data_IF_735600113665
#
_entry.id   IF_735600113665
#
_cell.length_a   1.000
_cell.length_b   1.000
_cell.length_c   1.000
_cell.angle_alpha   90.00
_cell.angle_beta   90.00
_cell.angle_gamma   90.00
#
_symmetry.space_group_name_H-M   'P 1'
#
loop_
_entity.id
_entity.type
_entity.pdbx_description
1 polymer ?
#
# COMPACT_ATOMS: atom_id res chain seq x y z
N UNK A 1 10.15 -19.40 4.84
CA UNK A 1 10.16 -18.49 3.89
C UNK A 1 8.72 -17.86 4.05
N UNK A 2 9.18 -17.26 5.04
CA UNK A 2 7.78 -15.81 4.84
C UNK A 2 8.03 -14.62 4.59
N UNK A 3 7.12 -14.74 3.75
CA UNK A 3 7.03 -12.98 2.65
C UNK A 3 5.80 -12.43 3.20
N UNK A 4 6.08 -11.13 3.84
CA UNK A 4 5.09 -10.48 4.53
C UNK A 4 4.33 -9.20 3.12
N UNK A 5 3.50 -9.08 2.97
CA UNK A 5 2.61 -8.45 2.11
C UNK A 5 2.99 -6.82 2.43
N UNK A 6 2.83 -6.55 3.56
CA UNK A 6 3.37 -4.94 3.98
C UNK A 6 3.54 -4.90 5.37
N UNK A 7 4.43 -3.66 5.85
CA UNK A 7 4.61 -3.66 7.79
C UNK A 7 3.92 -3.61 8.29
N UNK A 8 2.83 -3.17 8.47
CA UNK A 8 1.61 -3.29 9.10
C UNK A 8 1.44 -4.71 9.39
N UNK A 9 1.50 -6.21 8.38
CA UNK A 9 1.83 -7.62 8.53
C UNK A 9 2.40 -8.02 9.58
N UNK A 10 3.91 -7.57 9.27
CA UNK A 10 4.90 -7.46 9.90
C UNK A 10 4.72 -7.42 11.59
N UNK A 11 4.04 -6.09 11.99
CA UNK A 11 3.83 -5.60 13.30
C UNK A 11 2.83 -5.77 13.76
N UNK A 12 1.60 -6.30 13.25
CA UNK A 12 0.73 -6.84 13.78
C UNK A 12 0.81 -8.36 13.61
N UNK A 13 0.15 -9.22 12.49
CA UNK A 13 0.27 -10.45 12.61
C UNK A 13 1.05 -11.38 12.72
N UNK A 14 2.52 -10.77 12.59
CA UNK A 14 3.92 -11.65 12.53
C UNK A 14 4.47 -11.10 13.37
N UNK A 15 4.74 -9.72 14.09
CA UNK A 15 5.47 -9.46 15.70
C UNK A 15 6.28 -10.59 16.08
N UNK A 16 5.64 -11.26 16.81
CA UNK A 16 6.32 -12.71 17.62
C UNK A 16 6.84 -13.25 16.90
N UNK A 17 6.43 -13.56 15.64
CA UNK A 17 7.68 -14.34 14.67
C UNK A 17 9.08 -14.00 14.17
N UNK A 18 8.68 -12.59 13.95
CA UNK A 18 9.71 -11.31 13.56
C UNK A 18 10.57 -10.81 14.48
N UNK A 19 9.97 -10.87 16.02
CA UNK A 19 11.01 -10.70 17.01
C UNK A 19 12.18 -11.82 17.45
N UNK A 20 11.31 -12.88 17.45
CA UNK A 20 11.96 -14.77 17.74
C UNK A 20 12.80 -14.77 16.36
N UNK A 21 13.43 -13.76 15.52
CA UNK A 21 13.98 -14.69 14.39
C UNK A 21 13.42 -15.98 13.74
N UNK A 22 11.95 -16.16 13.37
CA UNK A 22 11.45 -17.30 12.90
C UNK A 22 10.81 -16.61 12.04
N UNK A 23 10.79 -15.95 11.68
CA UNK A 23 11.01 -15.27 9.84
C UNK A 23 11.45 -13.99 10.21
N UNK A 24 12.46 -13.71 9.09
CA UNK A 24 13.12 -12.36 8.76
C UNK A 24 12.63 -11.35 7.89
N UNK A 25 11.80 -10.71 7.89
CA UNK A 25 11.78 -9.76 6.82
C UNK A 25 12.79 -9.25 5.52
N UNK A 26 12.60 -9.38 3.96
CA UNK A 26 13.90 -8.96 3.52
C UNK A 26 13.82 -7.57 2.82
N UNK A 27 12.16 -7.47 2.43
CA UNK A 27 11.82 -5.92 1.61
C UNK A 27 10.88 -5.63 2.35
N UNK A 28 10.73 -4.09 2.27
CA UNK A 28 9.58 -3.38 2.34
C UNK A 28 8.28 -3.13 1.52
N UNK A 29 6.96 -3.46 1.61
CA UNK A 29 6.20 -2.83 0.26
C UNK A 29 4.88 -1.59 1.24
N UNK A 30 4.57 -0.25 0.86
CA UNK A 30 3.91 0.85 1.25
C UNK A 30 4.68 1.28 1.47
N UNK A 31 4.21 2.58 2.22
CA UNK A 31 4.53 3.73 3.13
C UNK A 31 4.89 3.68 4.57
N UNK A 32 5.84 4.22 5.10
CA UNK A 32 6.41 3.93 6.76
C UNK A 32 5.31 5.05 7.55
N UNK A 33 4.58 4.13 8.01
CA UNK A 33 2.99 4.73 8.89
C UNK A 33 3.60 4.93 10.07
N UNK A 34 3.44 6.03 10.42
CA UNK A 34 3.72 6.50 12.00
C UNK A 34 2.63 5.49 12.87
N UNK A 35 4.36 5.12 13.99
CA UNK A 35 3.46 4.31 15.09
C UNK A 35 3.80 2.64 14.50
N UNK A 36 4.21 2.04 13.28
CA UNK A 36 4.42 0.92 13.13
C UNK A 36 6.12 0.68 13.68
N UNK A 37 6.57 -0.37 13.90
CA UNK A 37 8.13 -0.66 14.39
C UNK A 37 8.69 -0.30 12.92
N UNK A 38 9.65 0.56 12.83
CA UNK A 38 10.69 1.16 11.80
C UNK A 38 12.00 -0.32 11.48
N UNK A 39 11.38 -1.11 10.44
CA UNK A 39 12.16 -1.99 10.21
C UNK A 39 13.17 -1.41 8.93
N UNK A 40 14.26 -1.55 9.37
CA UNK A 40 15.70 -1.05 7.98
C UNK A 40 15.49 -2.13 6.97
N UNK A 41 14.55 -1.97 6.34
CA UNK A 41 14.99 -2.40 5.22
C UNK A 41 14.58 -2.02 3.90
N UNK A 42 15.14 -2.46 2.90
CA UNK A 42 15.07 -1.61 1.36
C UNK A 42 14.05 -2.07 0.85
N UNK A 43 13.13 -0.88 0.63
CA UNK A 43 11.96 -0.78 -0.24
C UNK A 43 12.26 -1.06 -1.62
N UNK A 44 11.27 -1.82 -2.62
CA UNK A 44 11.35 -1.85 -3.80
C UNK A 44 12.17 -1.32 -5.04
N UNK A 45 12.28 0.40 -4.95
CA UNK A 45 13.12 0.81 -5.46
C UNK A 45 14.57 0.62 -5.61
N UNK A 46 14.77 0.61 -4.15
CA UNK A 46 15.87 0.68 -3.23
C UNK A 46 16.81 -0.83 -4.67
N UNK A 47 16.33 -2.26 -3.91
CA UNK A 47 16.28 -3.09 -5.16
C UNK A 47 16.22 -3.20 -6.85
N UNK A 48 15.48 -2.23 -7.36
CA UNK A 48 15.71 -2.18 -8.46
C UNK A 48 17.30 -1.00 -8.66
N UNK A 49 17.64 -0.42 -8.02
CA UNK A 49 18.82 0.36 -7.84
C UNK A 49 19.79 -0.25 -7.64
N UNK A 50 19.71 -1.26 -6.81
CA UNK A 50 20.81 -2.34 -6.09
C UNK A 50 21.17 -3.55 -7.49
N UNK A 51 19.70 -3.64 -7.87
CA UNK A 51 19.96 -5.43 -9.29
C UNK A 51 20.08 -4.58 -10.25
N UNK A 52 20.41 -3.53 -10.86
CA UNK A 52 20.78 -3.18 -11.93
C UNK A 52 19.30 -3.17 -13.09
N UNK A 53 18.24 -3.46 -12.66
CA UNK A 53 17.07 -4.01 -13.86
C UNK A 53 16.71 -2.64 -14.48
N UNK A 54 16.44 -3.04 -15.80
CA UNK A 54 15.99 -2.24 -16.81
C UNK A 54 15.40 -1.77 -16.65
N UNK A 55 14.64 -0.17 -17.22
CA UNK A 55 13.40 0.64 -16.84
C UNK A 55 12.00 -0.15 -17.07
N UNK A 56 12.00 -1.38 -17.99
CA UNK A 56 10.95 -1.42 -18.17
C UNK A 56 10.01 -2.49 -17.08
N UNK A 57 11.50 -3.48 -16.58
CA UNK A 57 11.46 -4.28 -15.11
C UNK A 57 11.11 -3.43 -13.59
N UNK A 58 11.95 -2.26 -13.91
CA UNK A 58 11.51 -1.28 -12.45
C UNK A 58 9.79 -0.68 -12.54
N UNK A 59 9.68 -0.36 -14.15
CA UNK A 59 8.33 0.09 -14.22
C UNK A 59 6.94 -0.91 -14.15
N UNK A 60 7.34 -2.10 -14.73
CA UNK A 60 6.29 -3.68 -13.89
C UNK A 60 6.35 -3.95 -12.34
N UNK A 61 7.59 -3.41 -11.73
CA UNK A 61 7.47 -3.98 -10.49
C UNK A 61 6.81 -2.49 -9.44
N UNK A 62 6.89 -1.23 -10.20
CA UNK A 62 6.19 -0.27 -9.28
C UNK A 62 4.87 -0.36 -9.78
N UNK A 63 4.30 -1.22 -11.01
CA UNK A 63 2.89 -1.00 -11.16
C UNK A 63 2.17 -2.25 -10.16
N UNK A 64 3.27 -3.24 -10.20
CA UNK A 64 2.85 -4.35 -8.97
C UNK A 64 2.35 -4.03 -7.58
N UNK A 65 3.46 -3.00 -6.91
CA UNK A 65 3.14 -2.31 -5.93
C UNK A 65 2.13 -1.68 -5.60
N UNK A 66 1.84 -0.69 -6.42
CA UNK A 66 1.00 0.04 -6.30
C UNK A 66 -0.46 0.01 -6.60
N UNK A 67 -0.40 -1.21 -7.61
CA UNK A 67 -1.97 -2.20 -7.08
C UNK A 67 -2.32 -2.65 -6.52
N UNK A 68 -1.30 -3.18 -5.53
CA UNK A 68 -1.46 -3.48 -3.79
C UNK A 68 -1.99 -2.27 -3.20
N UNK A 69 -1.74 -1.29 -3.06
CA UNK A 69 -2.01 -0.14 -2.60
C UNK A 69 -3.46 0.46 -2.75
N UNK A 70 -3.96 0.03 -3.71
CA UNK A 70 -5.69 0.40 -4.30
C UNK A 70 -6.45 -1.23 -4.54
N UNK A 71 -5.51 -2.17 -3.91
CA UNK A 71 -6.44 -3.57 -3.28
C UNK A 71 -7.35 -3.09 -2.42
N UNK A 72 -7.66 -2.31 -1.38
CA UNK A 72 -8.12 -1.71 0.01
C UNK A 72 -9.04 -0.46 -0.31
N UNK A 73 -9.23 -0.04 -1.77
CA UNK A 73 -9.95 1.30 -1.93
C UNK A 73 -12.01 1.39 -1.65
N UNK A 74 -12.18 2.63 -1.20
CA UNK A 74 -13.33 2.69 -1.62
C UNK A 74 -13.54 3.20 -2.75
N UNK A 75 -14.92 2.76 -3.59
CA UNK A 75 -15.36 3.32 -4.72
C UNK A 75 -17.10 3.43 -4.58
N UNK A 76 -17.31 4.97 -5.37
CA UNK A 76 -18.72 5.05 -5.26
C UNK A 76 -19.12 4.77 -6.71
N UNK A 77 -20.46 4.19 -6.93
CA UNK A 77 -20.69 3.70 -8.44
C UNK A 77 -20.66 5.24 -9.39
N UNK A 78 -20.50 4.95 -10.60
CA UNK A 78 -20.34 6.00 -11.55
C UNK A 78 -21.68 6.48 -11.52
N UNK A 79 -22.03 7.85 -11.53
CA UNK A 79 -23.06 8.75 -11.69
C UNK A 79 -23.71 9.34 -10.31
N UNK A 80 -22.53 9.09 -9.03
CA UNK A 80 -23.06 9.73 -7.62
C UNK A 80 -22.61 11.01 -7.99
N UNK A 81 -23.42 11.65 -7.21
CA UNK A 81 -23.47 13.04 -7.47
C UNK A 81 -22.36 13.77 -6.83
N UNK A 82 -21.36 14.75 -6.92
CA UNK A 82 -20.58 15.35 -6.52
C UNK A 82 -20.73 15.84 -4.96
N UNK A 83 -21.67 16.10 -4.53
CA UNK A 83 -21.79 16.81 -3.47
C UNK A 83 -22.17 15.58 -2.62
N UNK A 84 -22.59 14.34 -3.36
CA UNK A 84 -22.85 13.34 -1.88
C UNK A 84 -21.32 12.45 -1.96
N UNK A 85 -20.45 12.65 -3.05
CA UNK A 85 -19.62 12.12 -2.84
C UNK A 85 -18.23 12.75 -1.87
N UNK A 86 -18.46 14.18 -1.81
CA UNK A 86 -17.76 15.27 -0.86
C UNK A 86 -17.96 14.85 0.51
N UNK A 87 -19.37 14.87 0.48
CA UNK A 87 -19.76 14.22 2.02
C UNK A 87 -19.20 13.35 2.61
N UNK A 88 -19.11 12.23 1.55
CA UNK A 88 -19.08 10.77 2.20
C UNK A 88 -17.24 10.57 2.25
N UNK A 89 -16.51 11.71 1.52
CA UNK A 89 -15.03 11.53 1.56
C UNK A 89 -14.66 12.37 2.80
N UNK A 90 -15.22 13.01 3.36
CA UNK A 90 -15.73 13.88 4.51
C UNK A 90 -15.46 13.03 5.54
N UNK A 91 -16.96 12.73 5.48
CA UNK A 91 -17.31 11.78 7.00
C UNK A 91 -15.80 10.56 7.49
N UNK A 92 -15.69 9.98 6.02
CA UNK A 92 -14.70 8.74 5.95
C UNK A 92 -13.55 9.53 6.94
N UNK A 93 -12.72 10.88 6.21
CA UNK A 93 -11.41 11.41 6.63
C UNK A 93 -11.53 11.47 7.91
N UNK A 94 -12.54 12.00 8.62
CA UNK A 94 -13.07 12.46 9.96
C UNK A 94 -13.18 11.31 10.83
N UNK A 95 -13.39 10.17 10.45
CA UNK A 95 -13.90 8.77 10.96
C UNK A 95 -12.55 8.50 11.05
N UNK A 96 -11.53 8.62 10.37
CA UNK A 96 -10.55 8.11 10.67
C UNK A 96 -9.42 8.94 11.33
N UNK A 97 -9.15 10.30 11.50
CA UNK A 97 -8.95 10.88 12.49
C UNK A 97 -9.77 10.36 14.13
N UNK A 98 -11.09 9.70 14.36
CA UNK A 98 -11.47 9.81 15.31
C UNK A 98 -10.63 9.36 16.62
N UNK A 99 -10.38 9.90 17.71
CA UNK A 99 -9.80 9.45 18.33
C UNK A 99 -10.12 8.09 19.35
N UNK A 100 -11.37 7.97 19.20
CA UNK A 100 -11.87 6.44 20.01
C UNK A 100 -11.40 5.41 18.85
N UNK A 101 -11.64 5.99 17.75
CA UNK A 101 -10.84 4.89 16.47
C UNK A 101 -9.63 4.88 16.69
N UNK A 102 -8.70 5.70 16.82
CA UNK A 102 -7.49 5.31 16.74
C UNK A 102 -6.97 4.91 18.27
N UNK A 103 -7.91 5.16 19.52
CA UNK A 103 -7.85 4.48 20.07
C UNK A 103 -7.80 2.67 20.28
N UNK A 104 -8.61 2.33 19.51
CA UNK A 104 -9.15 0.96 19.49
C UNK A 104 -7.96 0.37 18.50
N UNK A 105 -8.00 0.92 17.23
CA UNK A 105 -7.07 0.49 16.32
C UNK A 105 -5.78 0.06 17.01
N UNK A 106 -5.25 1.28 17.78
CA UNK A 106 -4.05 0.36 18.78
C UNK A 106 -3.75 -0.14 19.20
N UNK A 107 -5.19 -0.51 20.25
CA UNK A 107 -5.13 -1.86 20.58
C UNK A 107 -5.00 -3.42 20.34
N UNK A 108 -5.53 -2.76 18.86
CA UNK A 108 -5.63 -4.27 18.18
C UNK A 108 -4.07 -4.53 17.56
N UNK A 109 -2.98 -3.45 17.35
CA UNK A 109 -1.80 -2.92 16.66
C UNK A 109 -2.00 -2.11 15.53
N UNK A 110 -3.68 -2.12 15.26
CA UNK A 110 -3.56 -1.57 13.55
C UNK A 110 -3.31 -0.09 13.58
N UNK A 111 -2.55 0.53 12.78
CA UNK A 111 -2.27 1.97 12.31
C UNK A 111 -2.78 2.48 11.20
N UNK A 112 -4.05 3.07 11.55
CA UNK A 112 -5.04 3.84 10.18
C UNK A 112 -3.70 4.80 9.53
N UNK A 113 -3.24 4.58 7.93
CA UNK A 113 -2.50 5.08 7.30
C UNK A 113 -2.96 5.53 6.15
N UNK A 114 -4.26 5.58 5.59
CA UNK A 114 -5.03 5.80 4.79
C UNK A 114 -4.21 6.57 3.41
N UNK A 115 -4.70 6.74 1.94
CA UNK A 115 -4.26 7.47 1.35
C UNK A 115 -5.62 8.34 0.99
N UNK A 116 -5.24 9.80 1.24
CA UNK A 116 -6.15 10.59 1.06
C UNK A 116 -6.59 10.29 -0.76
N UNK A 117 -7.81 11.05 -0.78
CA UNK A 117 -8.56 10.91 -2.08
C UNK A 117 -7.95 11.20 -3.21
N UNK A 118 -6.87 12.48 -3.23
CA UNK A 118 -5.80 13.14 -3.65
C UNK A 118 -4.84 12.21 -4.64
N UNK A 119 -4.15 11.32 -3.44
CA UNK A 119 -3.03 11.03 -3.66
C UNK A 119 -3.60 9.42 -4.34
N UNK A 120 -4.57 9.06 -4.41
CA UNK A 120 -5.77 7.82 -4.73
C UNK A 120 -5.81 8.13 -6.30
N UNK A 121 -6.57 9.82 -6.68
CA UNK A 121 -6.61 9.91 -8.13
C UNK A 121 -4.75 10.33 -8.74
N UNK A 122 -4.03 10.46 -8.08
CA UNK A 122 -2.77 10.50 -8.80
C UNK A 122 -2.19 9.32 -8.99
N UNK A 123 -2.23 8.64 -7.67
CA UNK A 123 -1.91 7.02 -8.46
C UNK A 123 -2.65 6.03 -9.07
N UNK A 124 -3.74 6.49 -9.73
CA UNK A 124 -4.64 5.74 -10.23
C UNK A 124 -3.82 6.35 -11.73
N UNK A 125 -4.21 7.70 -12.16
CA UNK A 125 -3.71 8.62 -12.83
C UNK A 125 -2.18 7.96 -13.68
N UNK A 126 -1.14 6.88 -12.64
CA UNK A 126 0.10 7.25 -12.97
C UNK A 126 -0.03 5.33 -13.34
N UNK A 127 -0.78 4.95 -12.96
CA UNK A 127 -0.74 3.36 -13.25
C UNK A 127 -1.66 3.46 -14.83
N UNK A 128 -2.69 4.35 -15.08
CA UNK A 128 -3.22 4.21 -16.61
C UNK A 128 -2.09 5.16 -17.28
N UNK A 129 -1.40 5.84 -17.21
CA UNK A 129 -0.39 6.29 -17.73
C UNK A 129 0.50 4.80 -18.16
N UNK A 130 1.17 3.95 -17.42
CA UNK A 130 2.13 3.24 -17.32
C UNK A 130 1.93 2.42 -19.16
N UNK A 131 3.24 2.05 -19.77
CA UNK A 131 2.94 1.37 -20.84
C UNK A 131 2.11 0.79 -21.31
N UNK A 132 1.79 0.26 -22.39
CA UNK A 132 1.20 -1.39 -22.49
C UNK A 132 1.57 -2.77 -22.90
N UNK A 133 3.15 -2.53 -22.86
CA UNK A 133 4.02 -3.71 -22.78
C UNK A 133 4.36 -4.02 -21.55
N UNK A 134 4.04 -3.15 -20.51
CA UNK A 134 4.08 -3.82 -19.11
C UNK A 134 2.80 -4.01 -18.36
N UNK A 135 1.75 -3.29 -19.10
CA UNK A 135 0.67 -4.09 -18.78
C UNK A 135 0.12 -5.33 -19.65
N UNK A 136 1.02 -5.28 -20.64
CA UNK A 136 0.95 -7.21 -21.03
C UNK A 136 1.35 -7.84 -20.76
N UNK A 137 2.83 -7.46 -20.18
CA UNK A 137 3.80 -8.22 -19.42
C UNK A 137 3.16 -8.93 -17.93
N UNK A 138 2.38 -8.18 -17.13
CA UNK A 138 1.56 -7.98 -15.93
C UNK A 138 0.34 -9.37 -16.42
N UNK A 139 -0.06 -8.55 -17.57
CA UNK A 139 -1.48 -9.57 -17.47
C UNK A 139 -0.84 -11.51 -18.16
N UNK A 140 0.11 -11.24 -18.58
CA UNK A 140 0.90 -12.50 -18.82
C UNK A 140 1.69 -13.51 -17.68
N UNK A 141 1.70 -12.57 -16.69
CA UNK A 141 3.09 -13.40 -16.03
C UNK A 141 2.32 -13.60 -14.37
N UNK A 142 1.10 -12.81 -13.88
CA UNK A 142 0.51 -12.21 -12.99
C UNK A 142 -1.20 -12.45 -13.25
N UNK A 143 -1.71 -12.71 -14.37
CA UNK A 143 -3.01 -13.34 -14.11
C UNK A 143 -2.90 -14.63 -15.25
#
# INVERSE_FOLDING_TARGET
>A
DGIFSSQESADTTFKRYSEEAIVVPLVKFGPDNAGLRRLDLPGFPDLVKKKGLNAEMETLGKFLTNSYDLARMYALPPGTPADRAEILRKAFQDTLKDPKLLEEATKIGYVPGPLTASEIEELVASMIKTPSAVKELFRKHLL
#
